data_IF_449917870781
#
_entry.id   IF_449917870781
#
_cell.length_a   1.000
_cell.length_b   1.000
_cell.length_c   1.000
_cell.angle_alpha   90.00
_cell.angle_beta   90.00
_cell.angle_gamma   90.00
#
_symmetry.space_group_name_H-M   'P 1'
#
loop_
_entity.id
_entity.type
_entity.pdbx_description
1 polymer ?
#
# COMPACT_ATOMS: atom_id res chain seq x y z
N UNK A 1 10.85 -61.85 25.23
CA UNK A 1 10.92 -60.34 26.38
C UNK A 1 11.99 -59.51 25.94
N UNK A 2 13.38 -59.74 26.04
CA UNK A 2 14.27 -59.13 26.22
C UNK A 2 14.63 -58.76 24.57
N UNK A 3 14.46 -58.99 23.90
CA UNK A 3 14.52 -58.73 22.52
C UNK A 3 13.94 -57.57 21.89
N UNK A 4 12.71 -57.47 22.48
CA UNK A 4 12.34 -55.93 21.86
C UNK A 4 12.47 -54.41 22.85
N UNK A 5 13.16 -54.61 23.81
CA UNK A 5 13.24 -53.04 24.46
C UNK A 5 14.42 -52.41 23.75
N UNK A 6 15.32 -52.99 23.03
CA UNK A 6 17.11 -52.83 22.53
C UNK A 6 16.66 -51.53 20.95
N UNK A 7 15.26 -51.72 20.45
CA UNK A 7 14.88 -51.00 19.39
C UNK A 7 14.16 -49.75 19.46
N UNK A 8 13.71 -49.26 20.55
CA UNK A 8 13.73 -48.05 21.46
C UNK A 8 14.69 -46.77 21.47
N UNK A 9 15.58 -47.46 22.55
CA UNK A 9 16.60 -46.47 21.98
C UNK A 9 17.81 -45.97 21.42
N UNK A 10 17.18 -46.55 20.20
CA UNK A 10 18.16 -45.89 18.91
C UNK A 10 17.13 -44.47 18.31
N UNK A 11 16.15 -44.46 19.25
CA UNK A 11 15.47 -43.65 18.41
C UNK A 11 15.37 -42.13 18.63
N UNK A 12 16.04 -41.96 20.16
CA UNK A 12 16.26 -40.91 21.20
C UNK A 12 17.33 -40.22 20.99
N UNK A 13 18.35 -40.45 19.76
CA UNK A 13 19.55 -40.20 19.89
C UNK A 13 19.97 -39.18 18.52
N UNK A 14 18.93 -38.74 17.77
CA UNK A 14 18.93 -37.85 16.70
C UNK A 14 19.36 -36.63 17.14
N UNK A 15 20.37 -35.33 17.35
CA UNK A 15 20.37 -34.22 17.49
C UNK A 15 18.89 -33.40 16.82
N UNK A 16 18.38 -33.03 17.22
CA UNK A 16 17.07 -32.17 17.24
C UNK A 16 17.90 -30.83 17.40
N UNK A 17 18.66 -30.71 15.86
CA UNK A 17 19.30 -28.93 15.66
C UNK A 17 18.03 -28.17 15.57
N UNK A 18 17.27 -27.68 16.90
CA UNK A 18 16.82 -26.45 17.45
C UNK A 18 17.36 -25.27 16.76
N UNK A 19 17.14 -25.08 15.60
CA UNK A 19 17.07 -23.61 15.12
C UNK A 19 16.82 -22.65 16.07
N UNK A 20 17.67 -22.40 17.31
CA UNK A 20 17.11 -21.14 18.06
C UNK A 20 17.66 -19.89 17.21
N UNK A 21 16.25 -19.43 17.47
CA UNK A 21 15.84 -17.91 17.46
C UNK A 21 16.74 -16.86 16.69
N UNK A 22 16.04 -16.59 15.44
CA UNK A 22 15.72 -15.54 14.91
C UNK A 22 15.22 -14.77 15.69
N UNK A 23 15.66 -13.99 16.68
CA UNK A 23 15.24 -12.91 17.88
C UNK A 23 14.81 -11.44 17.68
N UNK A 24 13.73 -11.69 16.65
CA UNK A 24 13.44 -9.96 16.07
C UNK A 24 12.66 -9.62 16.95
N UNK A 25 13.35 -8.58 17.79
CA UNK A 25 12.51 -7.95 18.99
C UNK A 25 11.11 -7.22 18.43
N UNK A 26 11.56 -6.32 16.89
CA UNK A 26 11.08 -5.65 16.28
C UNK A 26 9.35 -6.23 15.98
N UNK A 27 8.81 -4.95 16.66
CA UNK A 27 7.07 -5.00 16.50
C UNK A 27 6.98 -4.55 15.48
N UNK A 28 5.42 -4.90 14.66
CA UNK A 28 4.63 -3.62 13.80
C UNK A 28 5.11 -2.47 14.16
N UNK A 29 4.42 -2.52 14.98
CA UNK A 29 4.46 -0.80 15.81
C UNK A 29 5.67 -0.22 15.62
N UNK A 30 6.67 -0.69 16.25
CA UNK A 30 8.27 -0.32 16.29
C UNK A 30 8.99 0.10 14.57
N UNK A 31 8.36 -1.02 13.96
CA UNK A 31 8.41 -0.69 12.33
C UNK A 31 8.06 0.38 11.69
N UNK A 32 6.77 0.64 12.18
CA UNK A 32 5.43 1.94 11.77
C UNK A 32 6.46 3.19 12.03
N UNK A 33 7.29 3.22 13.35
CA UNK A 33 7.50 4.20 13.94
C UNK A 33 8.15 5.16 12.94
N UNK A 34 7.63 6.71 13.12
CA UNK A 34 7.99 7.53 11.99
C UNK A 34 7.38 7.58 10.57
N UNK A 35 6.55 6.56 10.72
CA UNK A 35 6.01 6.46 9.07
C UNK A 35 4.22 6.31 9.37
N UNK A 36 3.68 7.36 10.34
CA UNK A 36 1.86 6.59 10.31
C UNK A 36 1.34 6.87 9.11
N UNK A 37 1.79 8.06 8.46
CA UNK A 37 0.99 8.22 6.56
C UNK A 37 1.07 7.08 6.18
N UNK A 38 2.16 6.20 6.05
CA UNK A 38 2.11 4.72 5.28
C UNK A 38 1.26 3.99 6.00
N UNK A 39 1.13 3.51 6.89
CA UNK A 39 0.37 2.74 7.86
C UNK A 39 -1.10 3.78 7.54
N UNK A 40 -1.58 4.69 7.23
CA UNK A 40 -2.78 4.94 7.15
C UNK A 40 -2.99 5.10 5.30
N UNK A 41 -1.80 5.02 4.24
CA UNK A 41 -1.94 4.34 3.54
C UNK A 41 -2.52 3.57 2.68
N UNK A 42 -1.03 2.36 3.22
CA UNK A 42 -1.44 0.69 3.23
C UNK A 42 -3.16 0.66 3.77
N UNK A 43 -3.87 1.15 4.53
CA UNK A 43 -4.80 0.57 5.48
C UNK A 43 -6.52 1.37 4.61
N UNK A 44 -5.80 2.43 4.26
CA UNK A 44 -6.84 3.48 3.04
C UNK A 44 -7.87 4.59 4.28
N UNK A 45 -6.90 4.50 5.31
CA UNK A 45 -7.12 5.78 6.35
C UNK A 45 -6.62 7.12 6.58
N UNK A 46 -7.01 7.87 4.81
CA UNK A 46 -6.82 9.12 4.33
C UNK A 46 -8.28 9.44 3.63
N UNK A 47 -8.05 10.91 4.21
CA UNK A 47 -9.28 11.76 3.63
C UNK A 47 -9.31 11.80 1.98
N UNK A 48 -10.59 11.19 1.77
CA UNK A 48 -10.96 11.17 -0.18
C UNK A 48 -12.67 11.71 0.30
N UNK A 49 -12.44 13.12 -0.13
CA UNK A 49 -13.85 14.03 0.10
C UNK A 49 -14.89 13.24 -0.74
N UNK A 50 -15.84 13.66 -0.37
CA UNK A 50 -17.31 13.08 -0.76
C UNK A 50 -17.63 14.48 -2.37
N UNK A 51 -18.04 13.64 -3.44
CA UNK A 51 -18.08 14.52 -4.77
C UNK A 51 -18.44 15.48 -4.74
N UNK A 52 -19.75 16.29 -3.73
CA UNK A 52 -20.20 17.25 -3.62
C UNK A 52 -19.42 18.35 -3.04
N UNK A 53 -18.26 18.12 -2.19
CA UNK A 53 -17.13 18.79 -1.92
C UNK A 53 -16.80 19.14 -3.63
N UNK A 54 -16.03 18.86 -4.27
CA UNK A 54 -14.87 18.94 -5.40
C UNK A 54 -16.33 20.17 -6.10
N UNK A 55 -17.54 20.04 -6.53
CA UNK A 55 -18.52 21.02 -7.31
C UNK A 55 -18.97 21.70 -6.39
N UNK A 56 -19.26 22.05 -5.17
CA UNK A 56 -19.34 23.21 -4.50
C UNK A 56 -17.47 24.03 -4.45
N UNK A 57 -16.81 23.53 -4.41
CA UNK A 57 -15.28 24.02 -4.52
C UNK A 57 -15.20 24.59 -6.17
N UNK A 58 -15.73 23.84 -7.26
CA UNK A 58 -15.87 24.46 -8.00
C UNK A 58 -16.61 25.98 -8.87
N UNK A 59 -17.85 25.48 -8.06
CA UNK A 59 -18.62 26.72 -8.32
C UNK A 59 -18.34 27.80 -8.10
N UNK A 60 -17.43 27.51 -6.83
CA UNK A 60 -17.02 28.80 -5.53
C UNK A 60 -15.72 29.55 -6.63
N UNK A 61 -14.68 28.83 -6.92
CA UNK A 61 -13.13 28.88 -7.63
C UNK A 61 -13.79 29.81 -9.07
N UNK A 62 -15.24 28.89 -9.62
CA UNK A 62 -15.36 29.98 -11.07
C UNK A 62 -15.95 30.99 -11.10
N UNK A 63 -16.86 31.37 -9.94
CA UNK A 63 -17.24 32.81 -9.76
C UNK A 63 -16.19 33.75 -9.34
N UNK A 64 -15.11 33.21 -8.61
CA UNK A 64 -13.93 33.63 -8.29
C UNK A 64 -13.23 34.17 -9.46
N UNK A 65 -13.11 33.76 -9.62
CA UNK A 65 -12.12 33.55 -11.46
C UNK A 65 -13.09 34.74 -12.38
N UNK A 66 -14.26 34.72 -12.39
CA UNK A 66 -14.91 35.60 -13.40
C UNK A 66 -14.35 37.05 -12.57
N UNK A 67 -14.32 37.18 -11.83
CA UNK A 67 -14.09 38.59 -11.06
C UNK A 67 -12.32 38.92 -10.66
N UNK A 68 -11.77 37.93 -10.48
CA UNK A 68 -10.47 38.06 -10.29
C UNK A 68 -9.62 37.10 -11.17
N UNK A 69 -9.61 37.04 -12.59
CA UNK A 69 -9.10 36.24 -13.54
C UNK A 69 -7.33 36.29 -13.37
N UNK A 70 -6.78 36.59 -12.61
CA UNK A 70 -5.39 37.01 -12.10
C UNK A 70 -4.83 35.73 -10.95
N UNK A 71 -5.85 35.17 -10.41
CA UNK A 71 -5.66 33.94 -9.49
C UNK A 71 -5.67 33.15 -9.82
N UNK A 72 -4.32 32.93 -10.09
CA UNK A 72 -3.80 31.44 -10.72
C UNK A 72 -4.04 30.76 -9.45
N UNK A 73 -4.31 30.73 -8.38
CA UNK A 73 -4.80 29.44 -7.67
C UNK A 73 -5.79 28.95 -7.68
N UNK A 74 -6.97 29.68 -7.59
CA UNK A 74 -7.97 29.58 -8.30
C UNK A 74 -8.52 28.24 -9.41
N UNK A 75 -7.87 28.66 -10.52
CA UNK A 75 -7.36 27.73 -11.91
C UNK A 75 -6.56 26.30 -11.11
N UNK A 76 -5.82 26.05 -10.13
CA UNK A 76 -5.60 24.80 -9.94
C UNK A 76 -6.71 24.13 -9.20
N UNK A 77 -7.57 25.22 -7.88
CA UNK A 77 -8.33 24.33 -7.35
C UNK A 77 -9.36 23.96 -8.40
N UNK A 78 -10.08 24.90 -9.74
CA UNK A 78 -10.57 24.26 -10.30
C UNK A 78 -10.36 22.95 -11.45
N UNK A 79 -8.99 22.99 -11.65
CA UNK A 79 -8.54 21.92 -12.56
C UNK A 79 -8.62 20.36 -11.20
N UNK A 80 -8.06 20.64 -9.96
CA UNK A 80 -8.22 19.20 -9.38
C UNK A 80 -9.57 19.32 -9.23
N UNK A 81 -10.07 19.58 -8.89
CA UNK A 81 -12.46 19.73 -8.80
C UNK A 81 -12.66 18.92 -10.05
N UNK A 82 -12.21 19.36 -11.47
CA UNK A 82 -13.09 18.91 -12.25
C UNK A 82 -12.45 17.43 -12.45
N UNK A 83 -10.89 16.96 -11.87
CA UNK A 83 -10.13 15.71 -11.97
C UNK A 83 -11.00 14.73 -11.00
N UNK A 84 -11.26 14.83 -9.57
CA UNK A 84 -11.77 14.43 -8.70
C UNK A 84 -13.15 14.07 -9.14
N UNK A 85 -13.84 14.93 -9.88
CA UNK A 85 -15.19 14.54 -10.34
C UNK A 85 -15.22 13.46 -11.80
N UNK A 86 -14.15 13.39 -11.98
CA UNK A 86 -13.54 12.82 -13.29
C UNK A 86 -13.81 12.76 -14.88
N UNK A 87 -14.14 14.59 -14.63
CA UNK A 87 -14.05 15.43 -15.62
C UNK A 87 -12.56 15.77 -16.54
N UNK A 88 -11.94 14.89 -16.76
CA UNK A 88 -10.79 15.15 -16.79
C UNK A 88 -10.64 16.12 -18.32
N UNK A 89 -10.94 16.06 -19.58
CA UNK A 89 -11.24 16.93 -20.62
C UNK A 89 -11.71 18.88 -19.80
N UNK A 90 -12.37 19.12 -18.99
CA UNK A 90 -12.71 20.02 -18.47
C UNK A 90 -11.42 20.37 -17.00
N UNK A 91 -10.75 19.41 -16.86
CA UNK A 91 -9.89 19.83 -15.59
C UNK A 91 -8.61 20.22 -16.62
N UNK A 92 -8.24 19.59 -17.53
CA UNK A 92 -7.33 19.86 -18.72
C UNK A 92 -7.63 21.63 -19.60
N UNK A 93 -8.93 22.22 -19.78
CA UNK A 93 -9.21 22.94 -20.26
C UNK A 93 -9.19 24.19 -19.26
N UNK A 94 -8.86 23.97 -17.84
CA UNK A 94 -8.90 24.98 -16.59
C UNK A 94 -6.98 25.23 -16.84
N UNK A 95 -6.81 24.04 -17.03
CA UNK A 95 -5.08 24.43 -17.30
C UNK A 95 -4.81 24.96 -18.27
N UNK A 96 -5.60 25.02 -19.43
CA UNK A 96 -5.16 25.97 -20.38
C UNK A 96 -5.49 27.33 -20.54
N UNK A 97 -6.38 27.76 -19.87
CA UNK A 97 -6.78 29.02 -19.09
C UNK A 97 -5.87 29.45 -18.26
N UNK A 98 -5.60 28.72 -17.50
CA UNK A 98 -3.96 29.12 -16.37
C UNK A 98 -2.52 29.69 -17.11
N UNK A 99 -2.61 28.98 -17.60
CA UNK A 99 -1.58 29.18 -19.29
C UNK A 99 -1.48 30.55 -19.65
N UNK A 100 -2.69 30.45 -20.12
CA UNK A 100 -2.94 32.41 -20.65
C UNK A 100 -2.78 33.55 -19.58
N UNK A 101 -3.21 32.73 -18.19
CA UNK A 101 -2.98 34.17 -17.30
C UNK A 101 -1.39 34.07 -17.04
N UNK A 102 -1.06 32.88 -16.90
CA UNK A 102 0.54 32.72 -16.58
C UNK A 102 1.38 33.67 -17.28
N UNK A 103 1.28 33.54 -19.14
CA UNK A 103 1.97 34.01 -19.88
C UNK A 103 1.75 35.76 -20.11
N UNK A 104 1.48 36.58 -18.93
CA UNK A 104 0.82 37.69 -19.04
C UNK A 104 2.47 38.32 -17.58
N UNK A 105 2.93 37.12 -17.28
CA UNK A 105 3.24 37.41 -15.92
C UNK A 105 5.31 37.01 -16.57
N UNK A 106 5.99 37.55 -15.32
CA UNK A 106 7.49 37.74 -15.88
C UNK A 106 7.52 36.23 -15.11
N UNK A 107 8.18 35.18 -15.68
CA UNK A 107 9.07 33.91 -15.74
C UNK A 107 10.05 34.03 -14.18
N UNK A 108 10.72 35.24 -13.70
CA UNK A 108 12.04 35.63 -12.99
C UNK A 108 11.19 35.40 -11.56
N UNK A 109 9.75 35.96 -11.14
CA UNK A 109 9.40 36.22 -9.97
C UNK A 109 9.04 34.52 -9.13
N UNK A 110 9.40 34.75 -8.26
CA UNK A 110 9.32 33.18 -7.33
C UNK A 110 7.84 32.49 -7.45
N UNK A 111 6.67 33.20 -7.03
CA UNK A 111 5.49 32.80 -7.05
C UNK A 111 5.11 32.88 -8.34
N UNK A 112 5.56 33.31 -9.52
CA UNK A 112 4.91 32.59 -11.26
C UNK A 112 5.74 31.40 -11.23
N UNK A 113 6.89 31.41 -10.52
CA UNK A 113 7.52 30.28 -11.04
C UNK A 113 7.13 29.04 -10.11
N UNK A 114 6.36 29.21 -8.97
CA UNK A 114 5.68 27.91 -8.42
C UNK A 114 4.75 27.97 -8.81
N UNK A 115 3.61 28.62 -9.66
CA UNK A 115 2.63 28.66 -9.92
C UNK A 115 2.60 28.00 -11.41
N UNK A 116 3.63 28.00 -12.34
CA UNK A 116 4.21 27.39 -13.07
C UNK A 116 4.51 25.96 -13.32
N UNK A 117 5.38 25.67 -11.59
CA UNK A 117 5.49 23.83 -11.66
C UNK A 117 4.21 23.24 -10.97
N UNK A 118 3.13 24.27 -10.56
CA UNK A 118 2.02 23.64 -10.34
C UNK A 118 1.20 23.34 -11.66
N UNK A 119 1.00 24.12 -12.30
CA UNK A 119 0.22 24.23 -13.90
C UNK A 119 0.82 22.72 -14.54
N UNK A 120 2.51 22.52 -14.52
CA UNK A 120 3.02 21.55 -15.38
C UNK A 120 2.36 20.06 -14.75
N UNK A 121 2.81 20.29 -13.06
CA UNK A 121 2.43 18.93 -12.13
C UNK A 121 0.91 18.63 -12.52
N UNK A 122 -0.23 19.39 -12.42
CA UNK A 122 -1.60 19.21 -13.05
C UNK A 122 -1.79 18.90 -14.18
N UNK A 123 -1.22 19.40 -14.88
CA UNK A 123 -1.61 19.16 -16.31
C UNK A 123 -1.13 17.63 -16.91
N UNK A 124 0.67 17.32 -16.58
CA UNK A 124 0.52 16.20 -16.45
C UNK A 124 0.01 14.95 -15.49
N UNK A 125 -0.52 15.33 -14.93
CA UNK A 125 -1.30 14.54 -13.76
C UNK A 125 -2.86 14.18 -14.24
N UNK A 126 -3.77 15.21 -14.86
CA UNK A 126 -5.07 15.46 -15.35
C UNK A 126 -4.49 14.32 -16.55
N UNK A 127 -3.82 14.67 -17.80
CA UNK A 127 -3.52 13.49 -19.10
C UNK A 127 -3.65 11.98 -18.70
N UNK A 128 -3.04 12.11 -17.73
CA UNK A 128 -2.40 10.46 -17.35
C UNK A 128 -3.92 10.17 -16.45
N UNK A 129 -4.35 10.44 -15.61
CA UNK A 129 -5.95 10.10 -15.00
C UNK A 129 -6.46 10.25 -16.52
N UNK A 130 -7.06 10.86 -17.22
CA UNK A 130 -8.05 10.95 -18.27
C UNK A 130 -7.97 9.81 -19.39
N UNK A 131 -6.33 9.86 -19.68
CA UNK A 131 -6.05 8.30 -20.45
C UNK A 131 -6.54 6.85 -19.48
N UNK A 132 -6.51 7.05 -18.24
CA UNK A 132 -7.08 5.90 -17.33
C UNK A 132 -8.42 5.88 -17.16
N UNK A 133 -9.16 6.77 -17.04
CA UNK A 133 -10.70 6.94 -17.22
C UNK A 133 -11.33 5.98 -18.06
N UNK A 134 -10.61 6.75 -19.45
CA UNK A 134 -11.41 6.23 -20.93
C UNK A 134 -10.38 4.90 -21.08
N UNK A 135 -9.96 4.07 -20.01
CA UNK A 135 -9.69 2.76 -20.46
C UNK A 135 -8.41 2.30 -20.80
N UNK A 136 -7.62 3.44 -20.64
CA UNK A 136 -5.97 3.14 -20.43
C UNK A 136 -5.30 2.17 -21.84
N UNK A 137 -6.26 3.12 -23.08
CA UNK A 137 -6.22 2.76 -24.55
C UNK A 137 -4.68 3.01 -24.58
N UNK A 138 -3.90 1.96 -25.17
CA UNK A 138 -2.51 2.11 -25.54
C UNK A 138 -2.43 2.69 -27.25
N UNK A 139 -3.59 2.63 -28.00
CA UNK A 139 -3.59 3.43 -29.04
C UNK A 139 -2.95 5.22 -29.20
N UNK A 140 -3.53 5.24 -27.90
CA UNK A 140 -3.62 7.23 -27.18
C UNK A 140 -2.40 7.01 -26.15
N UNK A 141 -1.63 6.14 -26.65
CA UNK A 141 0.29 6.27 -25.93
C UNK A 141 0.04 8.15 -25.72
N UNK A 142 0.22 8.16 -26.96
CA UNK A 142 0.87 9.88 -27.02
C UNK A 142 0.38 10.78 -25.82
N UNK A 143 -0.89 10.77 -25.25
CA UNK A 143 -1.29 11.61 -24.00
C UNK A 143 -0.63 11.20 -22.78
N UNK A 144 0.17 9.83 -22.58
CA UNK A 144 0.42 9.62 -21.12
C UNK A 144 2.02 9.91 -21.77
N UNK A 145 2.76 10.38 -23.28
CA UNK A 145 4.04 11.23 -23.35
C UNK A 145 3.90 12.56 -23.18
N UNK A 146 3.06 13.10 -23.60
CA UNK A 146 2.02 14.49 -23.16
C UNK A 146 2.75 14.40 -21.76
N UNK A 147 2.06 13.72 -21.06
CA UNK A 147 1.91 13.77 -19.54
C UNK A 147 3.60 14.05 -18.94
N UNK A 148 4.28 12.68 -19.19
CA UNK A 148 5.80 12.64 -18.78
C UNK A 148 6.28 14.22 -19.37
N UNK A 149 6.06 14.33 -20.20
CA UNK A 149 7.14 15.99 -20.43
C UNK A 149 6.79 16.96 -19.66
N UNK A 150 5.16 16.97 -19.59
CA UNK A 150 4.91 18.03 -18.25
C UNK A 150 5.35 17.46 -17.07
N UNK A 151 5.42 16.65 -16.51
CA UNK A 151 6.44 16.04 -15.22
C UNK A 151 7.49 16.75 -15.16
N UNK A 152 7.94 15.92 -16.07
CA UNK A 152 9.55 15.89 -16.48
C UNK A 152 10.01 18.14 -16.41
N UNK A 153 8.67 18.85 -17.14
CA UNK A 153 9.38 20.41 -16.73
C UNK A 153 8.85 20.78 -15.22
N UNK A 154 7.39 20.13 -14.54
CA UNK A 154 7.40 20.10 -13.34
C UNK A 154 9.14 20.03 -12.28
N UNK A 155 9.58 18.94 -12.74
CA UNK A 155 10.45 18.52 -12.06
C UNK A 155 11.98 19.43 -12.17
N UNK A 156 11.79 20.05 -13.39
CA UNK A 156 12.97 21.12 -13.67
C UNK A 156 12.79 22.34 -13.14
N UNK A 157 11.75 22.39 -13.02
CA UNK A 157 11.44 24.06 -11.93
C UNK A 157 11.34 23.83 -10.22
N UNK A 158 10.86 22.23 -10.17
CA UNK A 158 11.07 22.28 -8.65
C UNK A 158 11.18 20.26 -8.18
N UNK A 159 12.47 20.18 -8.46
CA UNK A 159 13.24 18.48 -8.32
C UNK A 159 12.52 18.20 -7.24
N UNK A 160 12.45 19.29 -5.62
CA UNK A 160 12.06 18.33 -4.14
C UNK A 160 10.95 18.69 -4.05
N UNK A 161 10.27 18.90 -4.84
CA UNK A 161 8.20 19.41 -4.51
C UNK A 161 7.65 17.91 -3.68
N UNK A 162 6.80 18.30 -3.18
CA UNK A 162 6.09 17.36 -2.40
C UNK A 162 6.80 16.29 -1.96
N UNK A 163 8.03 16.48 -1.35
CA UNK A 163 8.84 15.32 -0.76
C UNK A 163 9.42 14.04 -1.84
N UNK A 164 9.45 14.03 -2.97
CA UNK A 164 10.51 13.87 -4.08
C UNK A 164 9.19 12.97 -4.99
N UNK A 165 7.64 13.40 -4.58
CA UNK A 165 6.71 12.52 -5.74
C UNK A 165 6.42 12.48 -7.04
N UNK A 166 6.87 13.71 -7.47
CA UNK A 166 6.87 13.87 -8.65
C UNK A 166 7.57 13.34 -9.83
N UNK A 167 8.94 12.48 -8.96
CA UNK A 167 10.11 11.63 -9.56
C UNK A 167 9.63 10.35 -9.60
N UNK A 168 9.00 9.90 -8.43
CA UNK A 168 8.07 8.96 -8.99
C UNK A 168 6.56 8.57 -9.75
N UNK A 169 6.14 10.00 -9.62
CA UNK A 169 5.13 9.80 -10.64
C UNK A 169 5.81 9.60 -12.33
N UNK A 170 7.15 10.25 -12.88
CA UNK A 170 7.74 10.49 -13.89
C UNK A 170 7.69 8.95 -14.03
N UNK A 171 8.61 8.45 -12.97
CA UNK A 171 8.80 7.06 -13.08
C UNK A 171 7.97 6.14 -13.75
N UNK A 172 6.46 6.09 -13.11
CA UNK A 172 5.14 5.12 -13.30
C UNK A 172 4.71 5.61 -14.55
N UNK A 173 4.50 6.89 -15.20
CA UNK A 173 4.62 7.23 -16.35
C UNK A 173 5.55 6.55 -17.26
N UNK A 174 6.74 6.88 -17.30
CA UNK A 174 8.06 5.86 -18.07
C UNK A 174 7.37 4.87 -18.25
N UNK A 175 7.60 4.11 -16.90
CA UNK A 175 6.79 2.35 -17.12
C UNK A 175 5.53 2.02 -17.42
N UNK A 176 4.31 3.02 -17.39
CA UNK A 176 3.33 2.76 -18.43
C UNK A 176 3.51 2.97 -20.37
N UNK A 177 4.92 4.05 -20.48
CA UNK A 177 4.75 4.19 -21.51
C UNK A 177 5.69 3.33 -22.41
N UNK A 178 6.82 2.52 -21.62
CA UNK A 178 7.63 1.62 -22.27
C UNK A 178 7.44 0.11 -20.84
N UNK A 179 6.93 -0.20 -21.10
CA UNK A 179 6.17 -1.13 -19.89
C UNK A 179 6.77 -2.58 -20.36
N UNK A 180 7.68 -3.35 -19.11
CA UNK A 180 8.36 -4.58 -19.08
C UNK A 180 7.54 -6.09 -19.69
N UNK A 181 7.90 -6.89 -20.52
CA UNK A 181 7.20 -8.05 -20.55
C UNK A 181 6.74 -8.32 -19.14
N UNK A 182 5.28 -9.02 -18.75
CA UNK A 182 5.35 -9.81 -17.55
C UNK A 182 5.50 -11.26 -18.36
N UNK A 183 4.70 -11.23 -19.58
CA UNK A 183 4.30 -12.38 -20.01
C UNK A 183 5.64 -13.69 -19.94
N UNK A 184 5.52 -14.75 -18.87
CA UNK A 184 6.92 -15.81 -18.69
C UNK A 184 7.62 -15.52 -17.86
N UNK A 185 7.56 -14.69 -16.70
CA UNK A 185 8.24 -14.16 -15.86
C UNK A 185 7.74 -14.50 -14.46
N UNK A 186 8.42 -15.20 -13.67
CA UNK A 186 8.25 -15.99 -12.55
C UNK A 186 7.10 -14.66 -11.13
N UNK A 187 7.48 -13.58 -12.02
CA UNK A 187 7.36 -12.63 -10.94
C UNK A 187 6.90 -11.05 -11.64
N UNK A 188 5.87 -10.91 -10.76
CA UNK A 188 5.23 -9.33 -11.68
C UNK A 188 6.05 -8.38 -11.98
N UNK A 189 6.89 -7.71 -12.74
CA UNK A 189 7.40 -6.44 -12.69
C UNK A 189 6.60 -5.20 -11.93
N UNK A 190 7.66 -4.71 -11.73
CA UNK A 190 6.85 -3.06 -10.67
C UNK A 190 7.84 -2.05 -11.41
N UNK A 191 7.45 -0.73 -11.48
CA UNK A 191 7.96 0.31 -11.74
C UNK A 191 9.23 0.41 -10.86
N UNK A 192 9.47 0.41 -10.13
CA UNK A 192 10.93 0.32 -9.32
C UNK A 192 11.93 -0.93 -10.12
N UNK A 193 11.90 -1.76 -10.62
CA UNK A 193 12.31 -2.61 -11.21
C UNK A 193 13.52 -3.22 -10.35
N UNK A 194 12.69 -3.61 -9.28
CA UNK A 194 13.55 -3.96 -7.77
C UNK A 194 12.84 -5.10 -7.51
N UNK A 195 13.36 -6.31 -7.38
CA UNK A 195 13.15 -7.55 -6.91
C UNK A 195 13.14 -7.84 -5.97
N UNK A 196 11.76 -8.59 -4.90
CA UNK A 196 11.71 -8.88 -3.86
C UNK A 196 12.82 -10.41 -3.31
N UNK A 197 13.02 -10.94 -4.11
CA UNK A 197 13.94 -12.22 -4.02
C UNK A 197 15.57 -11.49 -3.56
N UNK A 198 16.04 -10.36 -4.25
CA UNK A 198 17.34 -9.75 -4.62
C UNK A 198 17.37 -8.69 -3.24
N UNK A 199 16.59 -8.41 -1.84
CA UNK A 199 16.77 -6.93 -1.00
C UNK A 199 18.43 -6.85 -0.63
N UNK A 200 18.83 -8.08 -0.37
CA UNK A 200 20.79 -7.41 -0.26
C UNK A 200 21.39 -6.63 -1.30
N UNK A 201 20.81 -6.47 -2.74
CA UNK A 201 22.06 -6.22 -3.83
C UNK A 201 21.39 -4.93 -4.46
N UNK A 202 20.51 -4.55 -4.10
CA UNK A 202 19.64 -3.11 -5.16
C UNK A 202 19.26 -2.09 -4.39
N UNK A 203 19.46 -1.68 -3.62
CA UNK A 203 18.42 0.10 -3.30
C UNK A 203 19.80 0.27 -2.06
N UNK A 204 20.08 1.65 -2.22
CA UNK A 204 20.27 2.19 -1.13
C UNK A 204 19.54 2.68 -0.19
N UNK A 205 19.17 2.58 1.15
CA UNK A 205 18.48 2.93 2.05
C UNK A 205 17.42 3.98 2.11
N UNK A 206 18.14 5.24 1.73
CA UNK A 206 17.78 6.78 1.27
C UNK A 206 16.69 6.67 0.11
N UNK A 207 17.76 5.74 -0.59
CA UNK A 207 16.48 5.77 -1.73
C UNK A 207 15.35 4.97 -1.73
N UNK A 208 15.51 3.56 -0.80
CA UNK A 208 14.11 3.01 -0.64
C UNK A 208 13.90 3.94 0.17
N UNK A 209 13.30 4.67 1.53
CA UNK A 209 12.80 5.34 2.09
C UNK A 209 12.25 6.36 1.45
N UNK A 210 12.77 7.24 0.22
CA UNK A 210 12.12 8.66 -1.05
C UNK A 210 10.97 7.46 -1.60
N UNK A 211 11.61 6.57 -2.08
CA UNK A 211 10.62 5.66 -2.78
C UNK A 211 9.30 5.35 -2.04
N UNK A 212 9.43 4.73 -0.87
CA UNK A 212 8.22 4.49 0.21
C UNK A 212 7.30 6.15 0.07
N UNK A 213 7.72 6.86 0.41
CA UNK A 213 7.11 8.39 0.74
C UNK A 213 6.25 8.67 -0.73
N UNK A 214 7.18 8.49 -1.92
CA UNK A 214 6.97 9.32 -3.47
C UNK A 214 5.52 8.26 -3.59
N UNK A 215 5.44 6.96 -3.46
CA UNK A 215 4.59 6.22 -4.08
C UNK A 215 3.74 6.31 -2.86
N UNK A 216 3.51 6.39 -1.47
CA UNK A 216 2.76 7.30 -0.66
C UNK A 216 1.72 7.86 -1.00
N UNK A 217 2.49 9.01 -1.61
CA UNK A 217 2.08 10.23 -1.85
C UNK A 217 1.60 10.65 -3.78
N UNK A 218 1.61 9.28 -4.37
CA UNK A 218 0.92 8.68 -5.55
C UNK A 218 -0.77 8.37 -5.09
N UNK A 219 -0.28 7.50 -4.01
CA UNK A 219 -2.03 6.66 -3.32
C UNK A 219 -2.78 8.36 -2.63
N UNK A 220 -2.24 9.03 -2.22
CA UNK A 220 -3.11 10.07 -1.05
C UNK A 220 -3.37 11.14 -2.64
N UNK A 221 -2.08 11.45 -2.69
CA UNK A 221 -2.21 13.14 -4.04
C UNK A 221 -2.44 12.60 -5.20
N UNK A 222 -1.72 11.58 -5.84
CA UNK A 222 -1.99 11.24 -7.19
C UNK A 222 -3.15 10.22 -7.56
N UNK A 223 -4.31 9.89 -6.64
CA UNK A 223 -5.60 8.92 -7.08
C UNK A 223 -5.35 7.52 -7.05
N UNK A 224 -4.14 7.09 -6.53
CA UNK A 224 -3.45 5.64 -6.97
C UNK A 224 -3.87 4.50 -6.09
N UNK A 225 -5.28 4.84 -4.98
CA UNK A 225 -5.39 4.26 -4.12
C UNK A 225 -5.73 3.03 -4.51
N UNK A 226 -6.35 2.81 -5.75
CA UNK A 226 -6.54 1.36 -6.39
C UNK A 226 -5.97 0.69 -7.76
N UNK A 227 -4.88 1.23 -7.07
CA UNK A 227 -3.17 0.65 -8.48
C UNK A 227 -2.99 -0.22 -7.86
N UNK A 228 -2.97 -1.42 -8.34
CA UNK A 228 -1.72 -2.94 -7.69
C UNK A 228 -0.68 -2.89 -8.31
N UNK A 229 -0.41 -1.90 -9.17
CA UNK A 229 1.31 -1.92 -9.61
C UNK A 229 1.85 -0.45 -8.42
N UNK A 230 0.87 0.26 -7.86
CA UNK A 230 1.69 1.45 -6.87
C UNK A 230 1.70 0.63 -5.89
N UNK A 231 0.95 -0.13 -5.45
CA UNK A 231 1.27 -1.38 -4.09
C UNK A 231 2.46 -2.33 -4.31
N UNK A 232 1.99 -2.86 -5.37
CA UNK A 232 3.24 -3.75 -5.67
C UNK A 232 4.87 -3.25 -5.58
N UNK A 233 4.90 -2.03 -6.49
CA UNK A 233 6.22 -1.35 -6.67
C UNK A 233 6.61 -1.45 -4.48
N UNK A 234 5.46 -0.02 -4.10
CA UNK A 234 5.44 0.41 -2.55
C UNK A 234 5.62 -0.97 -1.42
N UNK A 235 5.66 -2.61 -2.02
CA UNK A 235 5.61 -3.35 -1.31
C UNK A 235 7.45 -3.53 -1.33
N UNK A 236 7.74 -3.57 -2.57
CA UNK A 236 8.91 -3.93 -3.06
C UNK A 236 9.70 -2.23 -2.39
N UNK A 237 9.44 -1.50 -2.18
CA UNK A 237 9.93 -0.08 -1.75
C UNK A 237 10.08 -0.53 0.03
N UNK A 238 9.07 -1.25 0.40
CA UNK A 238 8.80 -1.22 1.94
C UNK A 238 9.97 -2.57 2.28
N UNK A 239 10.36 -3.67 1.83
CA UNK A 239 11.07 -4.30 1.90
C UNK A 239 12.61 -3.86 1.69
N UNK A 240 13.12 -2.81 0.85
CA UNK A 240 14.09 -2.74 0.95
C UNK A 240 14.51 -1.22 1.51
N UNK A 241 13.34 -0.61 2.11
CA UNK A 241 13.99 0.24 3.39
C UNK A 241 14.30 -0.13 4.70
N UNK A 242 15.63 -0.19 4.99
CA UNK A 242 16.16 -0.63 5.79
C UNK A 242 16.70 0.96 6.82
N UNK A 243 16.24 1.73 6.31
CA UNK A 243 16.64 2.99 7.13
C UNK A 243 16.55 2.96 8.52
N UNK A 244 17.10 3.12 9.64
CA UNK A 244 16.74 3.07 10.86
C UNK A 244 17.25 1.97 11.78
N UNK A 245 17.30 0.60 10.83
CA UNK A 245 17.71 -0.73 11.12
C UNK A 245 19.20 -1.10 10.88
N UNK A 246 19.38 -2.31 11.63
CA UNK A 246 21.10 -3.13 11.50
C UNK A 246 21.20 -3.47 10.26
N UNK A 247 22.20 -3.42 9.34
CA UNK A 247 22.41 -3.89 8.20
C UNK A 247 22.51 -5.11 8.08
N UNK A 248 22.22 -6.09 9.44
CA UNK A 248 22.68 -7.48 9.24
C UNK A 248 21.59 -8.30 9.88
N UNK A 249 20.27 -7.59 10.28
CA UNK A 249 19.30 -7.97 10.17
C UNK A 249 17.81 -8.05 9.23
N UNK A 250 17.27 -9.03 9.19
CA UNK A 250 16.22 -9.41 8.48
C UNK A 250 15.42 -7.71 7.57
N UNK A 251 16.57 -7.31 7.25
CA UNK A 251 16.55 -5.89 7.19
C UNK A 251 15.36 -5.04 6.14
N UNK A 252 14.26 -3.95 6.57
CA UNK A 252 13.38 -3.75 5.61
C UNK A 252 12.06 -3.41 6.55
N UNK A 253 11.00 -2.47 6.37
CA UNK A 253 9.64 -2.61 7.07
C UNK A 253 8.92 -3.65 6.46
N UNK A 254 9.04 -5.03 6.74
CA UNK A 254 8.68 -5.66 5.95
C UNK A 254 6.67 -6.29 6.45
N UNK A 255 6.77 -6.07 7.66
CA UNK A 255 5.11 -5.68 8.37
C UNK A 255 4.53 -4.46 7.14
N UNK A 256 5.17 -3.52 6.86
CA UNK A 256 4.19 -2.87 6.14
C UNK A 256 4.37 -3.50 4.90
N UNK A 257 5.45 -3.86 3.91
CA UNK A 257 5.50 -4.19 2.91
C UNK A 257 4.22 -5.35 2.55
N UNK A 258 4.25 -6.45 3.60
CA UNK A 258 2.99 -7.75 3.83
C UNK A 258 1.56 -6.79 3.44
N UNK A 259 1.50 -5.56 4.43
CA UNK A 259 0.31 -4.89 4.25
C UNK A 259 -0.22 -4.62 3.07
N UNK A 260 0.93 -4.09 2.75
CA UNK A 260 1.43 -3.43 1.06
C UNK A 260 0.90 -4.64 0.00
N UNK A 261 1.44 -5.85 0.30
CA UNK A 261 0.87 -7.14 -0.83
C UNK A 261 -0.23 -7.32 -0.49
N UNK A 262 -0.84 -7.63 1.18
CA UNK A 262 -2.21 -7.58 1.40
C UNK A 262 -3.52 -6.40 0.52
N UNK A 263 -2.50 -5.92 0.25
CA UNK A 263 -3.69 -4.45 -0.08
C UNK A 263 -3.57 -4.63 -1.53
N UNK A 264 -2.67 -5.44 -2.35
CA UNK A 264 -2.76 -5.57 -3.93
C UNK A 264 -3.59 -7.14 -3.75
N UNK A 265 -3.62 -7.65 -2.79
CA UNK A 265 -4.58 -8.73 -3.20
C UNK A 265 -5.96 -8.29 -2.66
N UNK A 266 -6.31 -7.82 -2.06
CA UNK A 266 -7.82 -7.36 -1.91
C UNK A 266 -7.84 -6.65 -2.94
N UNK A 267 -7.53 -5.53 -3.75
CA UNK A 267 -7.83 -4.87 -5.06
C UNK A 267 -8.02 -5.73 -6.59
N UNK A 268 -7.31 -7.05 -6.16
CA UNK A 268 -7.39 -8.06 -7.58
C UNK A 268 -8.46 -9.06 -7.04
N UNK A 269 -8.53 -9.10 -5.90
CA UNK A 269 -9.96 -9.73 -5.22
C UNK A 269 -11.05 -9.34 -5.72
N UNK A 270 -11.07 -7.36 -6.07
CA UNK A 270 -12.44 -6.45 -6.18
C UNK A 270 -12.42 -6.39 -7.64
N UNK A 271 -11.30 -6.79 -8.23
CA UNK A 271 -11.51 -6.97 -9.54
C UNK A 271 -10.51 -6.18 -10.44
N UNK A 272 -9.62 -5.40 -9.56
CA UNK A 272 -8.63 -4.68 -10.26
C UNK A 272 -7.10 -5.63 -10.96
N UNK A 273 -7.12 -4.64 -11.83
CA UNK A 273 -5.64 -6.04 -12.82
C UNK A 273 -4.34 -4.44 -12.28
N UNK A 274 -3.53 -5.76 -13.01
CA UNK A 274 -2.05 -4.43 -13.27
C UNK A 274 -2.55 -3.51 -14.72
N UNK A 275 -1.71 -2.59 -14.82
CA UNK A 275 -1.95 -1.96 -15.89
C UNK A 275 -0.82 -2.56 -17.28
N UNK A 276 0.53 -3.37 -16.77
CA UNK A 276 1.18 -4.08 -17.41
C UNK A 276 -0.09 -4.74 -18.71
N UNK A 277 0.19 -4.55 -20.00
CA UNK A 277 -0.05 -5.15 -21.56
C UNK A 277 -0.49 -6.40 -20.88
N UNK A 278 0.33 -7.54 -21.04
CA UNK A 278 0.22 -8.74 -20.71
C UNK A 278 0.45 -9.57 -19.35
N UNK A 279 0.04 -8.62 -18.21
CA UNK A 279 0.13 -9.44 -16.81
C UNK A 279 -0.92 -10.61 -16.89
N UNK A 280 -0.79 -11.07 -16.15
CA UNK A 280 -2.24 -12.68 -15.76
C UNK A 280 -2.95 -11.65 -14.85
N UNK A 281 -4.68 -12.28 -14.77
CA UNK A 281 -5.78 -11.35 -14.31
C UNK A 281 -6.27 -12.56 -13.17
N UNK A 282 -6.80 -11.89 -12.08
CA UNK A 282 -7.61 -12.75 -11.48
C UNK A 282 -6.54 -13.52 -10.27
N UNK A 283 -6.70 -15.10 -10.27
CA UNK A 283 -6.24 -16.12 -9.51
C UNK A 283 -4.37 -15.90 -9.86
N UNK A 284 -4.41 -15.82 -11.49
CA UNK A 284 -2.82 -15.86 -12.12
C UNK A 284 -1.98 -15.06 -11.52
N UNK A 285 -3.10 -13.48 -11.64
CA UNK A 285 -2.23 -12.37 -10.86
C UNK A 285 -1.91 -11.96 -9.54
N UNK A 286 -2.48 -12.83 -8.77
CA UNK A 286 -2.37 -12.79 -7.27
C UNK A 286 -1.31 -13.94 -7.68
N UNK A 287 -1.14 -14.68 -7.94
CA UNK A 287 0.13 -15.66 -8.34
C UNK A 287 1.77 -15.11 -8.81
N UNK A 288 1.14 -13.66 -9.35
CA UNK A 288 2.13 -13.57 -9.75
C UNK A 288 3.20 -12.68 -8.93
N UNK A 289 2.13 -12.31 -7.87
CA UNK A 289 2.94 -11.52 -6.44
C UNK A 289 4.07 -12.24 -5.40
N UNK A 290 5.14 -11.75 -5.90
CA UNK A 290 5.76 -12.40 -4.65
C UNK A 290 5.54 -11.60 -3.53
N UNK A 291 5.11 -12.59 -2.32
CA UNK A 291 4.75 -12.68 -0.97
C UNK A 291 5.94 -11.90 -0.54
N UNK A 292 6.65 -11.14 0.22
CA UNK A 292 7.67 -10.64 1.39
C UNK A 292 7.78 -11.69 1.75
N UNK A 293 9.63 -11.99 2.26
CA UNK A 293 9.99 -13.18 3.01
C UNK A 293 9.95 -12.73 4.46
N UNK A 294 8.57 -13.08 4.69
CA UNK A 294 8.06 -12.96 6.09
C UNK A 294 6.68 -13.64 6.69
N UNK A 295 6.94 -15.08 6.23
CA UNK A 295 5.63 -15.90 6.22
C UNK A 295 5.39 -16.26 7.45
N UNK A 296 6.13 -16.13 8.64
CA UNK A 296 6.02 -16.44 9.81
C UNK A 296 4.98 -15.44 10.64
N UNK A 297 4.89 -14.37 9.57
CA UNK A 297 4.33 -13.00 10.33
C UNK A 297 3.01 -12.82 9.83
N UNK A 298 2.53 -14.05 8.67
CA UNK A 298 1.16 -13.55 8.58
C UNK A 298 0.02 -14.08 9.56
N UNK A 299 0.07 -15.61 10.59
CA UNK A 299 -1.22 -15.26 11.34
C UNK A 299 -1.30 -14.19 12.14
N UNK A 300 -0.08 -13.35 12.52
CA UNK A 300 -0.38 -12.22 13.24
C UNK A 300 -0.92 -11.36 12.42
N UNK A 301 -0.52 -10.81 11.23
CA UNK A 301 -0.17 -9.76 10.24
C UNK A 301 -1.75 -9.75 9.24
N UNK A 302 -2.04 -10.73 8.78
CA UNK A 302 -3.36 -10.58 8.25
C UNK A 302 -4.67 -9.94 9.11
N UNK A 303 -4.60 -11.03 10.42
CA UNK A 303 -6.21 -10.43 10.83
C UNK A 303 -5.87 -8.73 11.50
N UNK A 304 -5.02 -8.34 11.53
CA UNK A 304 -3.90 -7.01 11.72
C UNK A 304 -4.78 -6.20 10.78
N UNK A 305 -4.27 -6.63 9.46
CA UNK A 305 -4.56 -5.66 8.36
C UNK A 305 -6.27 -5.92 8.17
N UNK A 306 -6.77 -6.55 7.91
CA UNK A 306 -8.24 -7.23 7.73
C UNK A 306 -8.69 -5.83 9.03
N UNK A 307 -8.32 -6.02 10.48
CA UNK A 307 -9.22 -4.97 11.17
C UNK A 307 -8.86 -3.71 10.76
N UNK A 308 -7.65 -3.40 10.82
CA UNK A 308 -7.22 -1.56 10.06
C UNK A 308 -7.47 -1.62 9.20
N UNK A 309 -7.90 -2.21 8.20
CA UNK A 309 -8.89 -1.90 6.63
C UNK A 309 -10.83 -2.15 7.24
N UNK A 310 -11.06 -2.68 7.90
CA UNK A 310 -12.47 -2.50 8.37
C UNK A 310 -12.76 -0.96 8.98
N UNK A 311 -11.89 -0.65 9.51
CA UNK A 311 -11.87 0.43 11.13
C UNK A 311 -11.61 1.30 10.11
N UNK A 312 -10.61 1.50 9.42
CA UNK A 312 -10.55 2.88 8.16
C UNK A 312 -11.87 3.15 7.30
N UNK A 313 -12.79 2.05 6.78
CA UNK A 313 -13.91 2.01 5.92
C UNK A 313 -14.75 2.71 6.69
N UNK A 314 -14.79 2.24 8.22
CA UNK A 314 -16.09 2.80 9.18
C UNK A 314 -15.75 4.33 9.38
N UNK A 315 -14.31 4.65 9.78
CA UNK A 315 -14.05 6.20 9.59
C UNK A 315 -14.45 6.73 8.68
N UNK A 316 -14.20 6.19 7.33
CA UNK A 316 -14.03 6.88 6.20
C UNK A 316 -15.62 7.09 6.19
N UNK A 317 -16.46 6.32 6.33
CA UNK A 317 -18.34 6.44 6.03
C UNK A 317 -18.66 6.88 7.08
N UNK A 318 -17.83 7.22 8.61
CA UNK A 318 -18.78 8.53 9.44
C UNK A 318 -18.09 9.50 8.78
N UNK A 319 -16.87 9.90 8.57
CA UNK A 319 -15.97 11.06 8.01
C UNK A 319 -17.34 11.69 7.01
N UNK A 320 -17.33 10.67 5.65
CA UNK A 320 -18.09 11.52 4.68
C UNK A 320 -19.80 11.84 4.99
N UNK A 321 -20.20 10.96 5.85
CA UNK A 321 -21.69 10.51 6.36
C UNK A 321 -21.95 12.44 7.09
N UNK A 322 -20.93 12.87 7.52
CA UNK A 322 -21.09 14.20 8.44
C UNK A 322 -20.43 15.19 7.33
N UNK A 323 -19.77 15.07 6.59
CA UNK A 323 -19.36 15.89 5.38
C UNK A 323 -20.40 16.33 4.74
N UNK A 324 -20.93 15.32 4.14
CA UNK A 324 -22.17 15.10 3.42
C UNK A 324 -23.37 15.91 3.67
N UNK A 325 -24.05 16.06 5.31
CA UNK A 325 -24.86 16.52 5.77
C UNK A 325 -24.17 18.39 5.69
N UNK A 326 -22.91 18.29 6.27
CA UNK A 326 -22.67 19.71 5.91
C UNK A 326 -22.80 20.61 4.82
N UNK A 327 -21.99 19.60 4.28
CA UNK A 327 -22.26 20.25 2.40
C UNK A 327 -24.01 20.36 1.77
N UNK A 328 -24.25 19.53 2.08
CA UNK A 328 -25.67 19.91 1.85
C UNK A 328 -26.87 21.16 2.57
N UNK A 329 -26.15 21.34 3.55
CA UNK A 329 -26.99 22.65 4.38
C UNK A 329 -25.62 23.55 3.86
N UNK A 330 -25.25 23.69 2.92
CA UNK A 330 -24.52 24.63 2.12
C UNK A 330 -23.45 25.11 2.81
N UNK A 331 -22.48 24.30 4.02
CA UNK A 331 -21.58 24.43 4.48
C UNK A 331 -20.01 24.23 3.49
N UNK A 332 -19.41 24.52 3.62
CA UNK A 332 -18.07 24.29 3.15
C UNK A 332 -16.71 24.03 3.51
N UNK A 333 -16.15 23.20 3.90
CA UNK A 333 -14.46 23.41 4.64
C UNK A 333 -13.53 24.51 4.14
N UNK A 334 -13.85 24.88 3.14
CA UNK A 334 -12.80 26.18 2.45
C UNK A 334 -13.19 27.21 2.76
N UNK A 335 -14.44 27.42 3.20
CA UNK A 335 -14.98 28.75 3.38
C UNK A 335 -15.62 28.86 4.47
N UNK A 336 -16.12 28.07 5.04
CA UNK A 336 -16.31 27.97 6.75
C UNK A 336 -15.67 27.22 7.64
N UNK A 337 -15.29 28.17 9.00
CA UNK A 337 -14.26 27.78 9.81
C UNK A 337 -15.03 27.07 11.15
N UNK A 338 -16.32 26.37 11.11
CA UNK A 338 -16.77 25.90 12.03
C UNK A 338 -17.12 24.67 10.82
N UNK A 339 -16.79 24.32 10.12
CA UNK A 339 -17.61 23.29 9.30
C UNK A 339 -17.59 22.07 10.29
N UNK A 340 -16.00 21.70 10.70
CA UNK A 340 -15.94 21.05 11.63
C UNK A 340 -17.05 20.59 13.50
N UNK A 341 -17.64 21.76 13.33
CA UNK A 341 -17.80 21.47 14.63
C UNK A 341 -18.91 20.48 14.60
N UNK A 342 -18.67 19.96 16.03
CA UNK A 342 -19.72 18.83 16.63
C UNK A 342 -18.77 17.41 15.74
N UNK A 343 -18.03 17.45 14.95
CA UNK A 343 -17.13 15.79 14.29
C UNK A 343 -16.23 15.38 15.50
N UNK A 344 -16.82 14.24 15.87
CA UNK A 344 -15.64 13.65 16.90
C UNK A 344 -14.72 12.50 15.83
N UNK A 345 -13.51 13.12 15.49
CA UNK A 345 -12.87 12.29 15.16
C UNK A 345 -12.37 11.18 15.75
N UNK A 346 -12.13 9.70 15.02
CA UNK A 346 -11.76 8.49 15.91
C UNK A 346 -10.22 7.92 16.10
N UNK A 347 -9.53 8.02 16.76
CA UNK A 347 -8.33 7.44 17.01
C UNK A 347 -8.09 6.22 16.33
N UNK A 348 -7.06 6.67 15.36
CA UNK A 348 -6.42 5.04 14.73
C UNK A 348 -6.21 3.72 15.68
N UNK A 349 -6.34 2.98 15.43
CA UNK A 349 -6.10 1.51 15.97
C UNK A 349 -4.29 1.55 16.13
N UNK A 350 -4.39 1.07 17.18
CA UNK A 350 -2.45 0.80 17.44
C UNK A 350 -2.36 -0.32 16.29
N UNK A 351 -1.48 -0.63 16.49
CA UNK A 351 -0.45 -2.22 15.43
C UNK A 351 0.23 -2.77 17.08
N UNK A 352 0.06 -4.12 16.79
CA UNK A 352 0.73 -5.20 17.62
C UNK A 352 2.06 -4.64 18.30
N UNK A 353 1.86 -4.69 19.33
CA UNK A 353 3.14 -4.32 20.17
C UNK A 353 4.38 -5.81 20.53
N UNK A 354 3.13 -7.07 20.19
CA UNK A 354 3.83 -8.29 20.31
C UNK A 354 4.39 -8.85 19.13
N UNK A 355 6.33 -9.18 19.10
CA UNK A 355 7.20 -9.21 18.03
C UNK A 355 6.33 -10.77 17.05
N UNK A 356 6.60 -10.42 15.81
CA UNK A 356 6.07 -11.79 15.18
C UNK A 356 7.03 -13.07 15.64
N UNK A 357 8.15 -12.94 15.58
CA UNK A 357 8.55 -14.15 16.75
C UNK A 357 7.73 -14.41 17.94
N UNK A 358 7.45 -14.01 18.72
CA UNK A 358 6.48 -14.25 19.98
C UNK A 358 5.78 -14.68 19.60
N UNK A 359 4.83 -14.17 18.57
CA UNK A 359 3.11 -14.55 18.30
C UNK A 359 3.32 -15.97 17.33
N UNK A 360 4.24 -15.93 16.15
CA UNK A 360 4.43 -17.60 15.59
C UNK A 360 4.50 -18.79 17.08
N UNK A 361 5.59 -18.44 17.71
CA UNK A 361 5.86 -19.37 18.79
C UNK A 361 4.79 -19.68 20.06
N UNK A 362 3.69 -18.59 19.79
CA UNK A 362 2.54 -18.85 21.15
C UNK A 362 1.04 -19.81 19.83
N UNK A 363 1.60 -19.32 18.67
CA UNK A 363 0.48 -19.70 17.74
C UNK A 363 0.26 -21.49 18.03
N UNK A 364 -1.27 -22.36 18.30
CA UNK A 364 -1.03 -23.41 17.84
C UNK A 364 -0.87 -24.65 17.01
N UNK A 365 -0.62 -23.75 15.35
CA UNK A 365 0.28 -24.47 14.46
C UNK A 365 1.40 -24.42 14.36
N UNK A 366 2.20 -23.94 15.40
CA UNK A 366 4.17 -23.86 15.83
C UNK A 366 4.24 -25.45 15.76
N UNK A 367 5.02 -25.41 14.78
CA UNK A 367 6.15 -26.67 14.93
C UNK A 367 6.24 -27.57 16.38
N UNK A 368 6.16 -26.49 17.69
CA UNK A 368 6.36 -27.03 18.56
C UNK A 368 5.32 -28.18 19.19
N UNK A 369 3.82 -27.01 18.65
CA UNK A 369 2.62 -28.04 19.05
C UNK A 369 2.47 -29.17 18.20
N UNK A 370 3.09 -28.93 17.49
CA UNK A 370 2.99 -30.62 16.13
C UNK A 370 3.99 -31.73 16.68
N UNK A 371 5.26 -31.35 17.12
CA UNK A 371 5.86 -31.94 18.27
C UNK A 371 5.96 -32.66 19.60
N UNK A 372 4.64 -31.74 19.89
CA UNK A 372 4.09 -32.29 21.16
C UNK A 372 2.92 -32.80 20.88
N UNK A 373 2.35 -32.79 19.87
CA UNK A 373 1.60 -33.76 19.45
C UNK A 373 1.87 -35.12 18.90
N UNK A 374 2.56 -35.16 17.84
CA UNK A 374 3.49 -35.99 17.80
C UNK A 374 4.00 -36.82 18.52
N UNK A 375 4.93 -36.03 19.21
CA UNK A 375 5.54 -37.05 20.17
C UNK A 375 5.38 -37.19 21.41
N UNK A 376 4.58 -36.33 21.97
CA UNK A 376 3.68 -37.17 23.28
C UNK A 376 2.73 -37.64 22.83
N UNK A 377 1.76 -37.25 22.03
CA UNK A 377 0.02 -37.43 21.82
C UNK A 377 0.34 -38.74 21.16
N UNK A 378 1.08 -39.12 19.88
CA UNK A 378 1.34 -40.59 19.34
C UNK A 378 1.37 -41.47 20.39
N UNK A 379 2.62 -41.25 21.04
CA UNK A 379 2.92 -42.15 22.22
C UNK A 379 2.18 -42.39 23.60
N UNK A 380 1.63 -41.79 24.14
CA UNK A 380 0.46 -41.82 25.47
C UNK A 380 -0.51 -42.78 24.22
N UNK A 381 -1.48 -41.91 23.26
CA UNK A 381 -2.27 -42.66 22.80
C UNK A 381 -2.21 -44.56 22.66
N UNK A 382 -1.02 -44.90 21.90
CA UNK A 382 -0.19 -45.98 21.35
C UNK A 382 -0.46 -46.86 22.88
N UNK A 383 0.24 -46.15 24.14
CA UNK A 383 0.10 -46.67 25.36
C UNK A 383 -1.47 -46.98 26.07
N UNK A 384 -1.68 -46.06 25.70
CA UNK A 384 -3.42 -46.03 26.27
C UNK A 384 -4.24 -47.31 25.38
N UNK A 385 -4.03 -47.59 23.99
CA UNK A 385 -4.24 -48.79 23.43
C UNK A 385 -4.01 -50.03 23.76
N UNK A 386 -2.82 -50.01 24.11
CA UNK A 386 -2.16 -51.16 24.67
C UNK A 386 -2.44 -51.43 26.13
N UNK A 387 -2.83 -50.81 26.76
CA UNK A 387 -2.91 -50.84 28.22
C UNK A 387 -4.83 -51.04 28.37
N UNK A 388 -5.39 -50.55 27.38
CA UNK A 388 -7.00 -50.89 26.85
C UNK A 388 -7.03 -52.23 26.58
N UNK A 389 -6.43 -52.53 25.76
CA UNK A 389 -6.46 -54.06 25.09
C UNK A 389 -6.23 -55.15 26.44
N UNK A 390 -5.40 -55.17 27.01
CA UNK A 390 -4.62 -55.71 28.08
C UNK A 390 -6.04 -55.58 28.90
N UNK A 391 -6.82 -54.91 30.10
CA UNK A 391 -7.80 -54.87 30.62
C UNK A 391 -9.27 -55.57 30.04
N UNK A 392 -9.29 -55.28 28.48
CA UNK A 392 -10.27 -56.10 28.04
C UNK A 392 -10.44 -57.19 27.69
N UNK A 393 -8.76 -57.80 27.64
CA UNK A 393 -8.40 -59.62 27.63
C UNK A 393 -8.51 -60.19 28.64
N UNK A 394 -8.21 -59.33 30.11
CA UNK A 394 -8.70 -59.51 31.28
C UNK A 394 -9.91 -60.07 31.78
N UNK A 395 -10.90 -58.90 31.57
CA UNK A 395 -12.40 -58.97 31.51
C UNK A 395 -12.71 -59.95 31.02
N UNK A 396 -12.68 -60.29 29.78
CA UNK A 396 -12.74 -61.57 28.84
C UNK A 396 -12.57 -62.71 29.54
N UNK A 397 -11.60 -62.57 30.33
CA UNK A 397 -11.10 -64.17 30.71
C UNK A 397 -11.70 -64.80 32.42
N UNK A 398 -12.52 -63.28 32.42
CA UNK A 398 -12.90 -63.53 33.90
C UNK A 398 -14.59 -63.94 33.87
N UNK A 399 -15.15 -63.69 32.47
CA UNK A 399 -16.55 -64.22 31.95
C UNK A 399 -16.04 -65.52 31.51
#
# INVERSE_FOLDING_TARGET
MRRTLTALTLLLGLPLSVVACLWDRDTPADEAKGMPEVVAVLTGRFERNPPRFYEMRLARVTAQLESHPEDLAGYDDAGVACDRLGRGDEAISWMEKKQTQLEKHEDSLPEVKEQRYRYHANLGTFLVHRWVRQGADRSKIDEVKAARDEIAKALEINPNAHFGREKYQLRAIQWIIDPPRAAGLRDLPNLLGWSMETIYKQADPQQADDAVRGLAGLIVLGNAWESVDIFHALSAALQNDTLGFGQNLDGGRNTLAYFAWLRCRELIDAGKNSMLPDAPKGEALKGALLQPDFVEGAPLLTPTFTKLRAEADAWHTARNAFMTRRLNEGHHPDSDPSFWDGYTEQPAPELPTTSISKAANTSPASPDWTILFVVIGIPVLAVGLVAGSLVVRRAKARR
#
